data_IF_772685746898
#
_entry.id   IF_772685746898
#
_cell.length_a   1.000
_cell.length_b   1.000
_cell.length_c   1.000
_cell.angle_alpha   90.00
_cell.angle_beta   90.00
_cell.angle_gamma   90.00
#
_symmetry.space_group_name_H-M   'P 1'
#
loop_
_entity.id
_entity.type
_entity.pdbx_description
1 polymer ?
#
# COMPACT_ATOMS: atom_id res chain seq x y z
N UNK A 1 32.36 -0.93 -14.72
CA UNK A 1 31.16 -2.16 -14.45
C UNK A 1 29.95 -0.77 -12.81
N UNK A 2 29.25 -0.31 -13.66
CA UNK A 2 28.35 0.87 -13.11
C UNK A 2 27.08 -0.05 -12.70
N UNK A 3 27.22 -0.49 -11.26
CA UNK A 3 25.97 -1.01 -10.42
C UNK A 3 25.42 0.90 -10.16
N UNK A 4 24.65 0.85 -11.17
CA UNK A 4 22.92 1.41 -10.39
C UNK A 4 22.46 0.61 -9.93
N UNK A 5 22.76 1.38 -8.32
CA UNK A 5 21.94 0.84 -7.20
C UNK A 5 20.16 1.25 -7.51
N UNK A 6 20.02 -0.13 -8.27
CA UNK A 6 18.40 0.51 -8.22
C UNK A 6 17.38 -0.35 -6.68
N UNK A 7 18.25 1.09 -5.25
CA UNK A 7 18.04 1.34 -4.65
C UNK A 7 15.94 2.08 -5.04
N UNK A 8 14.73 1.54 -5.48
CA UNK A 8 13.72 1.35 -5.76
C UNK A 8 13.47 2.76 -5.02
N UNK A 9 13.81 3.94 -5.74
CA UNK A 9 12.96 4.97 -5.05
C UNK A 9 12.12 5.34 -4.39
N UNK A 10 12.11 5.13 -3.45
CA UNK A 10 10.50 4.93 -2.49
C UNK A 10 9.64 6.52 -2.49
N UNK A 11 9.15 6.43 -3.36
CA UNK A 11 7.99 7.96 -3.39
C UNK A 11 8.08 8.86 -1.66
N UNK A 12 8.42 9.93 -1.86
CA UNK A 12 8.54 11.02 -1.21
C UNK A 12 7.04 11.63 -1.58
N UNK A 13 6.29 11.61 -2.52
CA UNK A 13 5.36 12.24 -2.04
C UNK A 13 3.76 11.23 -2.77
N UNK A 14 2.57 11.46 -2.48
CA UNK A 14 1.64 10.98 -3.11
C UNK A 14 1.22 11.45 -4.74
N UNK A 15 0.54 11.02 -5.55
CA UNK A 15 0.36 11.37 -6.56
C UNK A 15 -0.90 10.87 -7.21
N UNK A 16 -1.80 10.71 -5.87
CA UNK A 16 -3.47 10.50 -6.19
C UNK A 16 -3.77 11.54 -6.47
N UNK A 17 -5.27 11.57 -7.46
CA UNK A 17 -6.18 12.66 -7.48
C UNK A 17 -7.24 12.68 -6.61
N UNK A 18 -8.03 13.90 -6.66
CA UNK A 18 -9.24 14.26 -5.89
C UNK A 18 -8.92 14.58 -4.14
N UNK A 19 -7.85 15.03 -3.65
CA UNK A 19 -6.83 15.21 -2.30
C UNK A 19 -6.40 16.73 -2.62
N UNK A 20 -6.77 17.30 -1.78
CA UNK A 20 -6.08 18.57 -1.46
C UNK A 20 -4.35 18.11 -0.25
N UNK A 21 -4.00 19.07 -0.55
CA UNK A 21 -2.85 18.97 0.62
C UNK A 21 -3.22 18.38 2.41
N UNK A 22 -4.51 18.95 2.74
CA UNK A 22 -4.86 18.88 3.98
C UNK A 22 -5.48 17.11 4.25
N UNK A 23 -5.98 16.85 3.01
CA UNK A 23 -6.24 15.46 3.05
C UNK A 23 -5.57 14.49 3.23
N UNK A 24 -4.14 14.94 2.10
CA UNK A 24 -3.26 14.11 2.05
C UNK A 24 -2.51 13.39 3.70
N UNK A 25 -2.45 15.12 4.45
CA UNK A 25 -1.71 14.88 5.70
C UNK A 25 -2.73 13.89 6.75
N UNK A 26 -4.27 14.36 6.10
CA UNK A 26 -5.02 13.54 7.69
C UNK A 26 -4.68 11.99 6.96
N UNK A 27 -4.25 11.65 5.37
CA UNK A 27 -4.51 10.00 5.64
C UNK A 27 -2.92 9.23 5.92
N UNK A 28 -1.85 10.16 6.35
CA UNK A 28 -0.73 9.87 6.68
C UNK A 28 -1.08 9.66 8.12
N UNK A 29 -1.56 10.63 8.90
CA UNK A 29 -1.92 10.78 10.23
C UNK A 29 -2.99 9.42 11.16
N UNK A 30 -3.66 8.96 9.55
CA UNK A 30 -4.40 8.21 10.14
C UNK A 30 -3.75 6.50 9.67
N UNK A 31 -3.14 6.46 8.79
CA UNK A 31 -2.46 5.26 8.78
C UNK A 31 -0.85 5.21 9.74
N UNK A 32 -0.26 6.23 9.89
CA UNK A 32 0.53 5.89 11.32
C UNK A 32 -0.21 5.49 12.43
N UNK A 33 -1.23 6.14 12.83
CA UNK A 33 -1.89 6.16 13.94
C UNK A 33 -2.65 4.33 14.05
N UNK A 34 -3.21 4.39 12.79
CA UNK A 34 -3.67 2.83 12.77
C UNK A 34 -2.45 1.53 12.74
N UNK A 35 -1.56 2.27 12.16
CA UNK A 35 -0.46 1.05 11.84
C UNK A 35 0.48 1.20 13.55
N UNK A 36 0.61 2.17 13.97
CA UNK A 36 0.76 2.16 16.00
C UNK A 36 0.18 1.40 16.72
N UNK A 37 -1.35 1.86 16.12
CA UNK A 37 -2.50 0.87 17.38
C UNK A 37 -1.52 -0.79 17.16
N UNK A 38 -1.76 -1.48 16.12
CA UNK A 38 -1.89 -2.48 15.06
C UNK A 38 -0.48 -3.25 16.09
N UNK A 39 0.81 -2.51 15.52
CA UNK A 39 2.03 -3.41 15.60
C UNK A 39 3.26 -2.94 17.04
N UNK A 40 2.73 -1.20 17.34
CA UNK A 40 3.44 -0.73 18.50
C UNK A 40 4.60 0.69 17.89
N UNK A 41 4.72 -0.01 16.21
CA UNK A 41 5.82 1.11 15.83
C UNK A 41 4.99 1.65 14.54
N UNK A 42 5.75 2.74 13.99
CA UNK A 42 5.29 3.94 12.91
C UNK A 42 6.46 3.36 11.86
N UNK A 43 6.14 2.79 10.77
CA UNK A 43 7.62 2.86 9.22
C UNK A 43 8.26 4.07 9.49
N UNK A 44 9.26 4.03 9.02
CA UNK A 44 10.58 5.52 8.98
C UNK A 44 9.93 5.95 7.66
N UNK A 45 9.42 5.73 6.74
CA UNK A 45 9.72 6.44 5.40
C UNK A 45 7.97 7.04 5.98
N UNK A 46 7.87 7.88 5.31
CA UNK A 46 6.59 8.34 5.20
C UNK A 46 5.29 7.73 4.56
N UNK A 47 4.28 7.55 4.72
CA UNK A 47 3.01 7.45 4.07
C UNK A 47 2.98 8.03 2.60
N UNK A 48 3.00 7.11 1.25
CA UNK A 48 2.20 8.10 0.27
C UNK A 48 1.21 6.89 -0.12
N UNK A 49 0.46 7.57 -1.20
CA UNK A 49 -0.21 6.59 -1.70
C UNK A 49 -0.67 7.41 -3.27
N UNK A 50 -0.47 6.30 -4.46
CA UNK A 50 -0.72 6.79 -5.83
C UNK A 50 -2.17 6.05 -5.79
N UNK A 51 -3.34 5.36 -5.30
CA UNK A 51 -4.75 5.06 -5.31
C UNK A 51 -4.31 3.95 -5.86
N UNK A 52 -5.01 3.59 -7.04
CA UNK A 52 -4.41 2.52 -7.67
C UNK A 52 -3.44 1.81 -8.12
N UNK A 53 -2.13 1.99 -7.73
CA UNK A 53 -1.02 1.54 -8.71
C UNK A 53 -1.35 1.12 -10.19
N UNK A 54 -0.76 1.58 -11.11
CA UNK A 54 -0.75 1.14 -12.01
C UNK A 54 -2.32 1.09 -12.81
N UNK A 55 -3.22 1.31 -12.44
CA UNK A 55 -4.67 1.09 -12.28
C UNK A 55 -5.44 2.19 -13.13
N UNK A 56 -6.29 2.71 -13.57
CA UNK A 56 -7.00 4.08 -13.09
C UNK A 56 -8.21 3.66 -12.47
N UNK A 57 -7.51 5.14 -11.16
CA UNK A 57 -8.97 5.25 -10.34
C UNK A 57 -10.29 5.28 -10.93
N UNK A 58 -11.25 4.80 -9.48
CA UNK A 58 -12.89 5.25 -10.08
C UNK A 58 -13.70 5.12 -8.42
N UNK A 59 -14.65 4.72 -8.78
CA UNK A 59 -15.54 4.53 -7.60
C UNK A 59 -15.13 3.90 -5.98
N UNK A 60 -14.01 3.29 -6.60
CA UNK A 60 -13.20 2.13 -5.30
C UNK A 60 -11.96 2.56 -5.01
N UNK A 61 -11.80 4.05 -5.63
CA UNK A 61 -10.03 4.67 -5.07
C UNK A 61 -10.08 5.11 -3.77
N UNK A 62 -11.10 4.71 -2.79
CA UNK A 62 -10.79 4.83 -1.59
C UNK A 62 -10.62 3.68 -0.78
N UNK A 63 -10.74 2.24 -1.56
CA UNK A 63 -10.27 1.11 -1.18
C UNK A 63 -8.51 0.81 -1.70
N UNK A 64 -8.23 1.16 -2.66
CA UNK A 64 -6.87 1.56 -2.65
C UNK A 64 -6.32 2.08 -1.57
N UNK A 65 -6.20 3.68 -1.22
CA UNK A 65 -5.81 4.14 -0.05
C UNK A 65 -5.62 3.79 1.05
N UNK A 66 -6.96 2.48 1.04
CA UNK A 66 -6.70 2.08 2.58
C UNK A 66 -5.93 0.86 2.46
N UNK A 67 -6.26 0.29 1.55
CA UNK A 67 -4.97 -0.91 1.03
C UNK A 67 -3.63 -0.64 1.64
N UNK A 68 -3.79 1.02 0.91
CA UNK A 68 -1.68 0.92 0.94
C UNK A 68 -1.31 1.96 2.44
N UNK A 69 -2.25 1.66 3.14
CA UNK A 69 -1.93 2.33 4.86
C UNK A 69 -1.65 1.41 5.56
N UNK A 70 -2.23 -0.08 5.16
CA UNK A 70 -1.52 -1.47 5.61
C UNK A 70 -0.64 -1.86 4.97
N UNK A 71 -0.37 -1.72 3.83
CA UNK A 71 0.28 -2.24 3.28
C UNK A 71 1.98 -1.60 3.41
N UNK A 72 1.93 0.15 3.81
CA UNK A 72 3.14 0.94 4.27
C UNK A 72 3.16 0.35 5.66
N UNK A 73 2.86 0.18 6.48
CA UNK A 73 2.62 -0.18 7.62
C UNK A 73 3.22 -1.54 7.93
N UNK A 74 2.81 -2.70 6.87
CA UNK A 74 3.56 -4.14 6.78
C UNK A 74 2.93 -4.79 7.88
N UNK A 75 3.61 -6.16 8.28
CA UNK A 75 3.61 -6.82 9.57
C UNK A 75 4.25 -8.72 9.10
N UNK A 76 3.37 -9.75 9.85
CA UNK A 76 3.17 -10.69 8.89
C UNK A 76 2.38 -11.14 7.87
N UNK A 77 2.85 -12.47 7.32
CA UNK A 77 2.69 -13.28 6.19
C UNK A 77 0.64 -13.09 6.25
N UNK A 78 0.19 -13.59 7.44
CA UNK A 78 -1.35 -13.49 7.54
C UNK A 78 -1.99 -12.48 7.55
N UNK A 79 -1.37 -11.33 8.48
CA UNK A 79 -1.44 -9.98 8.18
C UNK A 79 -1.65 -9.45 6.63
N UNK A 80 -0.69 -9.25 6.05
CA UNK A 80 -0.77 -9.34 4.57
C UNK A 80 -2.31 -10.18 3.95
N UNK A 81 -1.96 -11.29 3.94
CA UNK A 81 -3.31 -12.18 3.41
C UNK A 81 -4.51 -11.36 3.90
N UNK A 82 -4.87 -11.38 5.27
CA UNK A 82 -6.08 -10.59 5.69
C UNK A 82 -6.17 -9.09 5.01
N UNK A 83 -5.15 -8.26 4.92
CA UNK A 83 -5.39 -7.12 3.92
C UNK A 83 -6.06 -7.05 2.77
N UNK A 84 -5.10 -8.29 1.85
CA UNK A 84 -5.30 -8.52 0.66
C UNK A 84 -7.29 -9.28 0.10
N UNK A 85 -7.52 -9.77 1.65
CA UNK A 85 -8.92 -9.91 1.70
C UNK A 85 -9.87 -9.03 1.47
N UNK A 86 -9.53 -8.07 2.75
CA UNK A 86 -10.45 -6.90 2.91
C UNK A 86 -10.05 -5.61 1.64
N UNK A 87 -9.49 -5.36 0.98
CA UNK A 87 -9.42 -5.04 -0.11
C UNK A 87 -10.23 -5.64 -1.20
N UNK A 88 -10.39 -7.03 -1.59
CA UNK A 88 -10.83 -7.25 -2.48
C UNK A 88 -12.39 -7.42 -1.91
N UNK A 89 -12.88 -7.01 -0.80
CA UNK A 89 -14.11 -7.20 -0.65
C UNK A 89 -14.56 -5.75 -0.50
N UNK A 90 -13.71 -4.57 -0.57
CA UNK A 90 -14.26 -3.44 -0.30
C UNK A 90 -14.01 -2.85 -2.09
N UNK A 91 -12.88 -3.62 -3.04
CA UNK A 91 -13.18 -3.51 -4.76
C UNK A 91 -14.75 -4.33 -5.06
N UNK A 92 -15.43 -5.14 -4.58
CA UNK A 92 -16.11 -5.74 -4.73
C UNK A 92 -17.61 -5.29 -4.48
N UNK A 93 -17.29 -4.62 -3.45
CA UNK A 93 -18.26 -4.10 -2.99
C UNK A 93 -19.06 -2.20 -3.66
N UNK A 94 -17.93 -1.98 -3.78
CA UNK A 94 -17.83 -0.02 -4.78
C UNK A 94 -17.94 -0.51 -6.20
N UNK A 95 -17.06 -1.18 -6.59
CA UNK A 95 -16.88 -1.91 -7.98
C UNK A 95 -17.73 -2.85 -9.16
N UNK A 96 -17.03 -4.55 -8.52
CA UNK A 96 -17.51 -5.07 -9.07
C UNK A 96 -17.05 -6.74 -8.33
N UNK A 97 -17.29 -7.62 -8.66
CA UNK A 97 -16.64 -9.24 -7.94
C UNK A 97 -15.38 -9.40 -8.68
N UNK A 98 -15.92 -9.28 -9.93
CA UNK A 98 -14.40 -9.63 -11.23
C UNK A 98 -13.46 -9.19 -10.88
N UNK A 99 -13.77 -6.86 -10.72
CA UNK A 99 -12.57 -6.56 -10.22
C UNK A 99 -11.58 -7.12 -8.66
N UNK A 100 -12.93 -7.43 -7.93
CA UNK A 100 -12.60 -7.49 -6.49
C UNK A 100 -11.41 -8.99 -6.59
N UNK A 101 -12.04 -9.73 -8.02
CA UNK A 101 -10.75 -10.97 -7.39
C UNK A 101 -9.42 -10.27 -8.47
N UNK A 102 -9.54 -9.85 -9.40
CA UNK A 102 -8.31 -9.39 -10.45
C UNK A 102 -7.31 -8.46 -10.00
N UNK A 103 -7.49 -7.40 -8.65
CA UNK A 103 -6.89 -6.56 -8.20
C UNK A 103 -6.28 -7.27 -6.76
N UNK A 104 -7.33 -8.44 -6.30
CA UNK A 104 -6.82 -9.07 -5.05
C UNK A 104 -5.39 -10.14 -5.98
N UNK A 105 -5.58 -11.09 -7.00
CA UNK A 105 -4.48 -11.62 -7.35
C UNK A 105 -3.48 -10.82 -7.76
N UNK A 106 -3.87 -9.41 -8.47
CA UNK A 106 -2.54 -8.93 -8.64
C UNK A 106 -1.37 -8.31 -7.47
N UNK A 107 -2.43 -7.70 -6.62
CA UNK A 107 -1.86 -7.51 -5.18
C UNK A 107 -1.08 -8.88 -4.66
N UNK A 108 -1.59 -9.88 -4.69
CA UNK A 108 -0.62 -11.21 -4.49
C UNK A 108 0.42 -11.54 -4.82
N UNK A 109 0.67 -11.58 -5.99
CA UNK A 109 1.59 -11.85 -7.36
C UNK A 109 2.56 -10.20 -6.96
N UNK A 110 2.40 -8.79 -7.12
CA UNK A 110 3.15 -8.10 -7.25
C UNK A 110 3.46 -6.93 -5.98
N UNK A 111 2.61 -7.55 -5.20
CA UNK A 111 2.82 -6.65 -3.86
C UNK A 111 3.62 -7.50 -2.64
N UNK A 112 4.51 -8.35 -3.49
CA UNK A 112 5.17 -9.47 -2.81
C UNK A 112 6.47 -8.64 -2.08
N UNK A 113 6.69 -8.98 -0.68
CA UNK A 113 7.73 -8.43 0.51
C UNK A 113 9.47 -7.99 -0.26
N UNK A 114 10.03 -9.40 -1.03
CA UNK A 114 11.04 -9.23 -1.86
C UNK A 114 11.24 -8.56 -3.00
N UNK A 115 10.07 -8.09 -3.62
CA UNK A 115 10.27 -7.55 -4.62
C UNK A 115 10.84 -5.74 -4.20
N UNK A 116 11.65 -5.45 -5.23
CA UNK A 116 11.78 -4.13 -5.23
C UNK A 116 10.93 -3.01 -5.55
N UNK A 117 10.24 -3.36 -5.41
CA UNK A 117 8.84 -2.33 -6.00
C UNK A 117 8.14 -0.99 -5.18
N UNK A 118 7.96 -0.06 -4.91
CA UNK A 118 7.26 0.89 -4.02
C UNK A 118 6.29 0.60 -3.17
N UNK A 119 5.08 0.15 -3.92
CA UNK A 119 3.98 -0.05 -3.12
C UNK A 119 4.20 -2.12 -3.10
N UNK A 120 5.43 -2.35 -2.35
CA UNK A 120 5.20 -3.47 -1.98
C UNK A 120 5.07 -4.12 -0.90
N UNK A 121 4.74 -4.90 0.07
CA UNK A 121 4.03 -5.03 1.66
C UNK A 121 5.48 -4.66 1.94
N UNK A 122 5.14 -3.73 3.39
CA UNK A 122 5.95 -2.99 4.08
C UNK A 122 6.90 -2.01 3.42
N UNK A 123 6.37 -1.40 2.78
CA UNK A 123 6.89 0.04 1.20
C UNK A 123 7.46 0.91 2.40
N UNK A 124 6.74 1.22 3.84
CA UNK A 124 7.06 2.04 4.33
C UNK A 124 8.91 1.82 5.29
N UNK A 125 9.08 0.90 5.56
CA UNK A 125 10.43 0.25 5.95
C UNK A 125 11.05 0.04 5.04
N UNK A 126 12.84 0.28 5.04
CA UNK A 126 13.85 -0.28 4.03
C UNK A 126 13.55 -1.35 3.49
N UNK A 127 14.36 -2.04 1.99
CA UNK A 127 13.79 -3.07 1.12
C UNK A 127 15.42 -3.38 1.88
N UNK A 128 15.47 -5.09 1.63
CA UNK A 128 14.45 -5.99 1.33
C UNK A 128 13.86 -5.40 3.09
N UNK A 129 12.58 -5.88 2.85
CA UNK A 129 11.47 -5.98 4.74
C UNK A 129 11.80 -6.97 5.12
N UNK A 130 12.40 -6.58 6.19
CA UNK A 130 12.97 -8.15 7.06
C UNK A 130 11.63 -9.00 7.59
N UNK A 131 11.53 -10.31 6.79
CA UNK A 131 9.95 -10.81 7.82
C UNK A 131 10.02 -11.18 8.70
N UNK A 132 9.08 -11.26 9.28
CA UNK A 132 8.60 -11.89 10.58
C UNK A 132 7.36 -12.68 10.73
#
# INVERSE_FOLDING_TARGET
MLLCALAGCSPSASTIGGYDAAALRDLADRAASACRARTGRVPPRPFTTDGCTLTPDGTWQTCCVEHDMVYWCGGTADERRRADETFRACITAKASATRGTIYHCSVRVAGAPWLPVPWRWAYGWPWPAQGE
#
